data_IF_717221581173
#
_entry.id   IF_717221581173
#
_cell.length_a   1.000
_cell.length_b   1.000
_cell.length_c   1.000
_cell.angle_alpha   90.00
_cell.angle_beta   90.00
_cell.angle_gamma   90.00
#
_symmetry.space_group_name_H-M   'P 1'
#
loop_
_entity.id
_entity.type
_entity.pdbx_description
1 polymer ?
#
# COMPACT_ATOMS: atom_id res chain seq x y z
N UNK A 1 37.16 -8.01 -25.08
CA UNK A 1 36.92 -6.82 -24.43
C UNK A 1 36.80 -6.47 -24.90
N UNK A 2 35.51 -5.24 -25.17
CA UNK A 2 35.50 -4.17 -25.67
C UNK A 2 36.01 -3.04 -24.74
N UNK A 3 35.81 -1.86 -25.32
CA UNK A 3 36.47 -1.14 -24.96
C UNK A 3 36.42 0.53 -25.54
N UNK A 4 35.35 0.65 -24.56
CA UNK A 4 35.03 2.49 -24.85
C UNK A 4 35.66 3.13 -24.11
N UNK A 5 36.19 4.53 -24.73
CA UNK A 5 37.30 5.00 -24.59
C UNK A 5 36.80 6.73 -24.67
N UNK A 6 36.46 7.41 -23.72
CA UNK A 6 35.48 9.05 -24.01
C UNK A 6 37.01 9.52 -24.71
N UNK A 7 38.03 9.65 -24.23
CA UNK A 7 39.18 10.09 -24.47
C UNK A 7 40.33 10.12 -25.90
N UNK A 8 39.54 9.23 -26.58
CA UNK A 8 40.39 8.58 -27.51
C UNK A 8 40.39 9.41 -28.49
N UNK A 9 39.81 10.27 -29.00
CA UNK A 9 40.00 11.08 -29.93
C UNK A 9 40.67 12.93 -29.08
N UNK A 10 40.09 13.22 -27.82
CA UNK A 10 41.06 14.70 -27.04
C UNK A 10 40.84 14.11 -25.21
N UNK A 11 41.54 14.49 -25.72
CA UNK A 11 41.94 15.05 -23.58
C UNK A 11 40.61 15.81 -23.01
N UNK A 12 39.93 16.78 -23.94
CA UNK A 12 38.64 17.37 -23.07
C UNK A 12 37.47 16.68 -24.65
N UNK A 13 36.84 16.10 -23.99
CA UNK A 13 35.72 15.27 -25.09
C UNK A 13 34.35 16.01 -24.94
N UNK A 14 34.02 16.48 -26.61
CA UNK A 14 33.15 17.45 -26.37
C UNK A 14 32.09 15.86 -26.20
N UNK A 15 30.37 16.61 -26.31
CA UNK A 15 29.16 16.20 -26.04
C UNK A 15 28.86 15.39 -27.01
N UNK A 16 29.15 15.61 -28.23
CA UNK A 16 29.01 14.61 -29.28
C UNK A 16 29.45 13.55 -28.93
N UNK A 17 31.13 13.55 -28.54
CA UNK A 17 31.87 12.25 -28.77
C UNK A 17 31.38 11.76 -27.43
N UNK A 18 30.66 12.22 -26.32
CA UNK A 18 30.11 11.53 -25.56
C UNK A 18 29.13 10.41 -26.20
N UNK A 19 28.00 11.28 -26.68
CA UNK A 19 26.81 10.73 -27.10
C UNK A 19 27.13 9.98 -28.22
N UNK A 20 28.34 9.66 -29.14
CA UNK A 20 29.02 8.97 -29.81
C UNK A 20 29.91 7.00 -29.16
N UNK A 21 29.93 7.51 -28.09
CA UNK A 21 31.05 6.53 -27.75
C UNK A 21 29.53 5.99 -26.41
N UNK A 22 28.70 6.32 -25.91
CA UNK A 22 27.18 5.69 -25.82
C UNK A 22 26.57 5.16 -26.32
N UNK A 23 26.46 5.41 -27.89
CA UNK A 23 25.68 5.26 -29.13
C UNK A 23 26.54 3.57 -29.23
N UNK A 24 27.73 3.66 -29.50
CA UNK A 24 28.96 2.32 -30.19
C UNK A 24 28.66 1.81 -28.44
N UNK A 25 28.75 1.85 -27.13
CA UNK A 25 27.88 1.05 -26.18
C UNK A 25 26.69 0.24 -26.27
N UNK A 26 25.85 1.14 -26.34
CA UNK A 26 24.16 0.37 -26.58
C UNK A 26 24.46 -0.15 -28.42
N UNK A 27 24.96 0.20 -29.21
CA UNK A 27 24.89 -0.63 -30.23
C UNK A 27 25.37 -1.69 -30.22
N UNK A 28 26.70 -2.09 -29.32
CA UNK A 28 27.43 -3.39 -28.60
C UNK A 28 26.39 -4.22 -27.97
N UNK A 29 25.10 -3.83 -26.75
CA UNK A 29 24.34 -3.90 -26.57
C UNK A 29 23.77 -4.81 -27.40
N UNK A 30 23.07 -4.31 -28.23
CA UNK A 30 21.59 -4.86 -29.29
C UNK A 30 22.46 -5.39 -29.96
N UNK A 31 23.86 -6.03 -30.61
CA UNK A 31 24.22 -6.14 -30.98
C UNK A 31 24.14 -7.97 -31.76
N UNK A 32 24.68 -8.77 -32.53
CA UNK A 32 24.48 -10.39 -32.78
C UNK A 32 24.70 -11.37 -31.32
N UNK A 33 23.72 -12.06 -30.79
CA UNK A 33 24.12 -12.98 -29.90
C UNK A 33 24.75 -14.32 -30.23
N UNK A 34 25.37 -14.18 -31.03
CA UNK A 34 26.29 -15.46 -31.20
C UNK A 34 28.29 -14.63 -30.82
N UNK A 35 27.98 -13.58 -30.75
CA UNK A 35 29.31 -12.56 -30.71
C UNK A 35 29.29 -12.18 -28.83
N UNK A 36 28.28 -12.05 -28.36
CA UNK A 36 28.72 -11.07 -27.34
C UNK A 36 29.63 -12.10 -26.18
N UNK A 37 30.29 -11.29 -25.53
CA UNK A 37 31.18 -11.24 -24.71
C UNK A 37 30.16 -11.71 -23.35
N UNK A 38 31.45 -12.42 -22.43
CA UNK A 38 31.00 -12.69 -21.27
C UNK A 38 30.33 -11.80 -20.39
N UNK A 39 28.79 -11.77 -19.73
CA UNK A 39 28.65 -10.65 -19.35
C UNK A 39 29.06 -9.62 -18.56
N UNK A 40 30.01 -10.50 -17.60
CA UNK A 40 31.14 -9.43 -16.96
C UNK A 40 32.12 -8.81 -17.43
N UNK A 41 32.43 -9.05 -19.07
CA UNK A 41 33.56 -7.96 -19.66
C UNK A 41 32.15 -6.51 -20.38
N UNK A 42 31.03 -6.94 -20.29
CA UNK A 42 30.33 -5.83 -20.45
C UNK A 42 30.01 -4.89 -19.54
N UNK A 43 29.19 -5.70 -18.18
CA UNK A 43 29.50 -4.61 -16.87
C UNK A 43 30.85 -3.73 -16.77
N UNK A 44 31.49 -4.67 -16.56
CA UNK A 44 33.15 -3.72 -16.69
C UNK A 44 33.15 -2.47 -17.66
N UNK A 45 33.00 -2.59 -18.93
CA UNK A 45 33.18 -1.83 -19.83
C UNK A 45 31.91 -0.89 -19.72
N UNK A 46 30.80 -0.90 -18.62
CA UNK A 46 30.09 -0.24 -18.61
C UNK A 46 30.46 1.24 -17.54
N UNK A 47 31.30 0.33 -16.26
CA UNK A 47 31.79 0.84 -15.30
C UNK A 47 32.97 1.90 -15.69
N UNK A 48 33.92 1.37 -16.20
CA UNK A 48 34.76 1.93 -16.82
C UNK A 48 34.41 3.43 -17.86
N UNK A 49 33.54 3.09 -18.35
CA UNK A 49 33.03 4.26 -19.26
C UNK A 49 32.65 5.76 -18.48
N UNK A 50 31.45 4.77 -17.46
CA UNK A 50 30.45 5.13 -16.38
C UNK A 50 31.92 6.55 -15.71
N UNK A 51 32.59 5.60 -15.19
CA UNK A 51 33.78 6.54 -14.27
C UNK A 51 34.28 7.32 -15.27
N UNK A 52 34.78 7.06 -16.68
CA UNK A 52 35.49 8.31 -17.80
C UNK A 52 34.25 9.64 -17.61
N UNK A 53 33.15 9.26 -17.83
CA UNK A 53 31.97 10.31 -18.02
C UNK A 53 32.21 11.37 -16.42
N UNK A 54 32.00 10.53 -15.53
CA UNK A 54 31.95 11.11 -14.35
C UNK A 54 33.75 11.86 -13.89
N UNK A 55 34.39 11.65 -14.59
CA UNK A 55 36.14 11.73 -14.26
C UNK A 55 36.07 13.19 -15.00
N UNK A 56 35.15 13.46 -16.05
CA UNK A 56 34.96 14.70 -16.90
C UNK A 56 34.19 15.26 -16.76
N UNK A 57 33.02 15.29 -16.40
CA UNK A 57 32.15 16.28 -16.23
C UNK A 57 31.19 16.12 -14.77
N UNK A 58 32.09 15.45 -13.93
CA UNK A 58 32.22 15.84 -12.33
C UNK A 58 30.83 15.17 -12.01
N UNK A 59 29.46 15.39 -12.56
CA UNK A 59 28.43 14.57 -12.04
C UNK A 59 27.14 14.67 -13.06
N UNK A 60 26.09 13.75 -12.85
CA UNK A 60 25.75 13.32 -13.86
C UNK A 60 24.44 14.38 -14.26
N UNK A 61 24.31 14.90 -13.17
CA UNK A 61 23.65 16.76 -13.18
C UNK A 61 24.53 17.49 -14.24
N UNK A 62 25.26 17.53 -14.33
CA UNK A 62 26.32 18.34 -15.47
C UNK A 62 26.31 17.93 -17.01
N UNK A 63 26.15 16.35 -16.92
CA UNK A 63 26.11 15.67 -18.11
C UNK A 63 24.63 16.08 -18.65
N UNK A 64 23.52 16.22 -17.74
CA UNK A 64 22.19 16.32 -18.21
C UNK A 64 21.93 17.72 -18.55
N UNK A 65 22.97 18.73 -17.62
CA UNK A 65 22.66 19.79 -18.34
C UNK A 65 23.39 20.51 -19.65
N UNK A 66 24.62 19.63 -20.12
CA UNK A 66 25.15 19.91 -21.20
C UNK A 66 24.50 18.68 -22.44
N UNK A 67 23.94 17.96 -22.29
CA UNK A 67 23.05 17.54 -23.14
C UNK A 67 21.66 17.67 -23.29
N UNK A 68 21.01 18.44 -22.24
CA UNK A 68 19.81 18.84 -22.59
C UNK A 68 19.16 19.42 -23.78
N UNK A 69 19.90 19.84 -24.65
CA UNK A 69 19.46 20.13 -26.29
C UNK A 69 19.16 18.77 -26.81
N UNK A 70 19.31 17.66 -26.70
CA UNK A 70 19.01 16.77 -27.18
C UNK A 70 18.31 15.63 -26.28
N UNK A 71 17.50 15.71 -25.32
CA UNK A 71 16.23 15.43 -24.51
C UNK A 71 15.15 15.91 -24.86
N UNK A 72 14.18 15.33 -24.40
CA UNK A 72 12.80 15.70 -24.75
C UNK A 72 11.86 15.53 -22.91
N UNK A 73 11.28 16.42 -22.41
CA UNK A 73 11.08 16.56 -21.26
C UNK A 73 10.19 15.68 -20.94
N UNK A 74 10.18 14.88 -20.15
CA UNK A 74 10.42 14.77 -18.93
C UNK A 74 11.87 13.95 -19.21
N UNK A 75 12.61 13.62 -20.07
CA UNK A 75 13.66 12.87 -19.76
C UNK A 75 15.09 14.06 -19.61
N UNK A 76 15.81 13.52 -18.79
CA UNK A 76 16.97 14.13 -18.25
C UNK A 76 18.35 13.91 -18.77
N UNK A 77 18.36 12.54 -19.48
CA UNK A 77 19.77 11.83 -20.22
C UNK A 77 19.25 11.50 -21.61
N UNK A 78 19.62 11.66 -22.33
CA UNK A 78 19.73 10.61 -23.64
C UNK A 78 19.79 9.58 -23.66
N UNK A 79 19.36 8.40 -23.72
CA UNK A 79 19.24 7.04 -23.16
C UNK A 79 20.41 6.52 -23.67
N UNK A 80 21.22 6.69 -24.38
CA UNK A 80 22.89 6.14 -24.82
C UNK A 80 23.73 6.77 -23.74
N UNK A 81 23.80 7.74 -22.88
CA UNK A 81 24.35 7.79 -21.68
C UNK A 81 23.85 7.08 -20.55
N UNK A 82 22.40 7.01 -20.23
CA UNK A 82 21.93 6.78 -19.62
C UNK A 82 22.04 5.01 -19.23
N UNK A 83 21.93 4.16 -20.27
CA UNK A 83 22.38 2.73 -20.36
C UNK A 83 23.78 2.57 -19.83
N UNK A 84 24.66 3.64 -19.96
CA UNK A 84 25.82 3.31 -19.49
C UNK A 84 26.36 3.16 -17.95
N UNK A 85 25.23 4.28 -17.26
CA UNK A 85 25.20 4.07 -15.80
C UNK A 85 24.56 2.93 -15.10
N UNK A 86 23.52 3.00 -16.19
CA UNK A 86 22.51 1.80 -15.69
C UNK A 86 23.03 0.35 -15.65
N UNK A 87 23.82 0.28 -16.80
CA UNK A 87 24.73 -1.27 -16.57
C UNK A 87 25.75 -1.36 -15.78
N UNK A 88 26.69 -0.30 -15.42
CA UNK A 88 27.44 0.08 -14.60
C UNK A 88 27.03 -0.34 -12.85
N UNK A 89 25.53 0.00 -12.81
CA UNK A 89 25.29 0.11 -11.38
C UNK A 89 24.72 -1.37 -10.98
N UNK A 90 24.49 -2.40 -11.93
CA UNK A 90 24.01 -4.03 -11.91
C UNK A 90 24.95 -5.21 -10.98
N UNK A 91 26.36 -4.33 -11.01
CA UNK A 91 27.17 -5.82 -9.69
C UNK A 91 28.17 -4.74 -9.04
N UNK A 92 28.42 -5.57 -8.03
CA UNK A 92 29.29 -5.14 -6.92
C UNK A 92 30.90 -4.73 -7.40
N UNK A 93 31.43 -3.21 -7.70
CA UNK A 93 32.38 -2.98 -7.97
C UNK A 93 32.87 -1.16 -6.83
N UNK A 94 34.45 -0.25 -7.10
CA UNK A 94 34.66 0.11 -6.18
C UNK A 94 33.55 1.56 -6.20
N UNK A 95 33.12 1.49 -7.54
CA UNK A 95 32.77 3.29 -7.67
C UNK A 95 30.97 3.01 -8.12
N UNK A 96 30.67 1.59 -7.40
CA UNK A 96 28.95 1.55 -7.18
C UNK A 96 28.37 2.82 -7.04
N UNK A 97 28.79 2.71 -5.27
CA UNK A 97 28.23 3.77 -4.54
C UNK A 97 27.77 5.60 -5.01
N UNK A 98 28.65 6.09 -5.89
CA UNK A 98 28.84 7.00 -6.36
C UNK A 98 27.80 6.50 -7.37
N UNK A 99 28.13 6.01 -8.33
CA UNK A 99 27.33 5.84 -9.22
C UNK A 99 25.28 5.62 -9.22
N UNK A 100 25.68 4.70 -8.05
CA UNK A 100 23.63 4.95 -7.30
C UNK A 100 23.68 5.96 -6.79
N UNK A 101 24.60 6.95 -6.38
CA UNK A 101 23.93 8.37 -5.71
C UNK A 101 23.90 9.49 -7.24
N UNK A 102 24.72 9.25 -7.53
CA UNK A 102 24.22 10.35 -9.11
C UNK A 102 23.29 9.42 -9.97
N UNK A 103 22.86 8.64 -10.19
CA UNK A 103 21.98 7.97 -10.58
C UNK A 103 20.43 8.63 -9.75
N UNK A 104 20.35 8.44 -8.46
CA UNK A 104 19.30 8.75 -7.64
C UNK A 104 19.38 10.25 -7.19
N UNK A 105 20.01 11.44 -7.46
CA UNK A 105 20.21 12.66 -7.31
C UNK A 105 19.57 13.07 -8.80
N UNK A 106 19.82 12.53 -9.79
CA UNK A 106 19.51 13.13 -11.52
C UNK A 106 17.43 12.26 -11.29
N UNK A 107 17.55 11.42 -10.95
CA UNK A 107 16.20 10.44 -11.14
C UNK A 107 15.37 10.24 -9.61
N UNK A 108 15.58 10.14 -8.72
CA UNK A 108 15.06 9.82 -7.55
C UNK A 108 13.46 10.73 -7.13
N UNK A 109 13.17 11.98 -8.19
CA UNK A 109 12.11 12.67 -7.95
C UNK A 109 10.88 11.89 -8.27
N UNK A 110 10.99 10.83 -9.17
CA UNK A 110 10.11 9.86 -10.18
C UNK A 110 9.20 10.70 -11.27
N UNK A 111 9.96 11.72 -11.76
CA UNK A 111 9.14 12.31 -12.87
C UNK A 111 9.61 11.76 -14.71
N UNK A 112 10.57 11.23 -14.53
CA UNK A 112 10.65 10.30 -15.75
C UNK A 112 10.24 8.74 -15.79
N UNK A 113 8.88 8.59 -15.64
CA UNK A 113 8.76 7.37 -15.64
C UNK A 113 8.97 6.23 -16.67
N UNK A 114 9.78 6.76 -18.23
CA UNK A 114 10.72 5.62 -18.85
C UNK A 114 11.65 5.32 -18.26
N UNK A 115 12.73 6.40 -17.31
CA UNK A 115 13.89 5.75 -17.18
C UNK A 115 13.65 4.94 -16.03
N UNK A 116 13.02 4.50 -14.70
CA UNK A 116 12.08 3.90 -13.96
C UNK A 116 11.69 2.46 -14.85
N UNK A 117 10.80 2.71 -15.57
CA UNK A 117 10.24 1.50 -16.32
C UNK A 117 11.81 0.62 -16.68
N UNK A 118 12.50 1.43 -17.17
CA UNK A 118 14.05 0.96 -17.99
C UNK A 118 14.55 0.40 -16.77
N UNK A 119 14.89 0.89 -16.00
CA UNK A 119 15.76 0.20 -14.62
C UNK A 119 14.99 -1.33 -14.15
N UNK A 120 13.40 -1.21 -14.28
CA UNK A 120 12.95 -2.44 -13.69
C UNK A 120 13.35 -3.58 -14.81
N UNK A 121 13.03 -3.33 -16.20
CA UNK A 121 12.79 -4.13 -17.33
C UNK A 121 14.65 -4.39 -17.05
N UNK A 122 15.33 -4.05 -17.40
CA UNK A 122 17.00 -4.05 -17.27
C UNK A 122 17.64 -5.38 -16.27
N UNK A 123 16.89 -4.93 -15.15
CA UNK A 123 17.46 -5.95 -14.20
C UNK A 123 16.83 -7.41 -14.11
N UNK A 124 15.31 -7.42 -15.22
CA UNK A 124 14.74 -8.57 -15.22
C UNK A 124 15.25 -9.39 -16.54
N UNK A 125 16.50 -9.21 -17.39
CA UNK A 125 17.11 -9.63 -18.23
C UNK A 125 17.58 -10.49 -18.35
N UNK A 126 17.98 -11.86 -18.98
CA UNK A 126 17.90 -13.09 -18.71
C UNK A 126 19.46 -13.09 -18.44
N UNK A 127 20.22 -12.43 -19.27
CA UNK A 127 21.99 -12.28 -19.39
C UNK A 127 22.15 -11.74 -17.83
N UNK A 128 21.54 -10.97 -17.26
CA UNK A 128 21.71 -10.30 -16.02
C UNK A 128 21.00 -10.84 -14.58
N UNK A 129 20.51 -11.92 -14.92
CA UNK A 129 20.11 -12.70 -13.75
C UNK A 129 21.18 -13.43 -12.83
N UNK A 130 22.09 -14.29 -13.86
CA UNK A 130 22.77 -14.89 -13.30
C UNK A 130 23.88 -14.26 -12.63
N UNK A 131 24.27 -12.93 -12.85
CA UNK A 131 25.09 -11.83 -12.19
C UNK A 131 24.82 -11.66 -10.40
N UNK A 132 25.59 -11.98 -9.12
CA UNK A 132 25.42 -11.33 -8.22
C UNK A 132 25.19 -10.06 -7.86
N UNK A 133 23.96 -9.77 -7.09
CA UNK A 133 23.00 -8.58 -7.33
C UNK A 133 24.62 -7.64 -5.65
N UNK A 134 24.36 -6.71 -5.87
CA UNK A 134 24.84 -6.05 -4.64
C UNK A 134 24.06 -6.01 -3.30
N UNK A 135 24.66 -6.20 -2.51
CA UNK A 135 23.75 -5.95 -1.21
C UNK A 135 23.96 -4.83 -0.49
N UNK A 136 22.84 -4.11 0.03
CA UNK A 136 22.35 -3.01 1.15
C UNK A 136 23.98 -2.87 2.41
N UNK A 137 23.78 -3.88 2.97
CA UNK A 137 24.84 -4.05 3.96
C UNK A 137 25.44 -5.15 3.26
N UNK A 138 27.30 -5.06 3.61
CA UNK A 138 28.06 -5.70 3.52
C UNK A 138 28.27 -7.40 4.55
N UNK A 139 29.18 -7.83 3.57
CA UNK A 139 29.28 -9.41 3.93
C UNK A 139 29.76 -9.32 5.77
N UNK A 140 30.55 -8.19 5.81
CA UNK A 140 31.24 -7.73 6.88
C UNK A 140 29.67 -6.86 8.23
N UNK A 141 28.41 -7.11 7.41
CA UNK A 141 27.35 -6.82 8.54
C UNK A 141 27.50 -5.06 8.30
N UNK A 142 28.26 -4.19 7.72
CA UNK A 142 28.49 -2.66 7.71
C UNK A 142 27.27 -1.95 6.32
N UNK A 143 26.66 -0.92 6.61
CA UNK A 143 26.33 -0.22 5.91
C UNK A 143 27.09 -0.29 4.55
N UNK A 144 26.56 -0.28 3.14
CA UNK A 144 28.17 -0.01 2.10
C UNK A 144 27.49 1.24 1.78
N UNK A 145 26.08 1.03 1.04
CA UNK A 145 25.58 2.30 0.15
C UNK A 145 24.20 3.12 1.02
N UNK A 146 23.83 4.51 0.57
CA UNK A 146 22.81 5.10 0.94
C UNK A 146 21.36 4.23 0.68
N UNK A 147 20.68 4.08 1.23
CA UNK A 147 19.52 3.24 1.20
C UNK A 147 18.43 3.75 0.16
N UNK A 148 17.97 5.21 0.27
CA UNK A 148 17.40 6.13 -0.95
C UNK A 148 17.82 5.44 -2.65
N UNK A 149 19.26 5.76 -2.68
CA UNK A 149 19.92 5.75 -3.88
C UNK A 149 20.02 4.22 -4.59
N UNK A 150 20.51 3.39 -3.05
CA UNK A 150 19.74 1.60 -3.33
C UNK A 150 18.84 1.26 -3.60
N UNK A 151 17.68 1.44 -2.95
CA UNK A 151 16.40 1.31 -3.56
C UNK A 151 16.26 1.35 -4.83
N UNK A 152 16.50 2.48 -5.07
CA UNK A 152 15.80 3.23 -6.98
C UNK A 152 16.41 1.91 -7.86
N UNK A 153 17.39 1.68 -7.85
CA UNK A 153 18.16 0.48 -8.23
C UNK A 153 17.89 -0.73 -8.66
N UNK A 154 18.34 -1.32 -6.89
CA UNK A 154 18.01 -2.34 -6.46
C UNK A 154 16.72 -3.01 -5.73
N UNK A 155 15.87 -2.54 -6.04
CA UNK A 155 14.60 -2.16 -4.92
C UNK A 155 13.91 -3.62 -4.75
N UNK A 156 14.55 -4.57 -5.14
CA UNK A 156 13.71 -6.13 -4.36
C UNK A 156 15.28 -6.20 -3.37
N UNK A 157 16.25 -6.39 -3.74
CA UNK A 157 17.08 -6.40 -2.71
C UNK A 157 17.67 -5.68 -1.58
N UNK A 158 16.93 -4.19 -1.82
CA UNK A 158 16.37 -3.70 -0.35
C UNK A 158 15.37 -4.03 0.05
N UNK A 159 14.10 -4.23 -0.55
CA UNK A 159 13.26 -4.87 0.32
C UNK A 159 13.00 -5.91 1.09
N UNK A 160 14.24 -7.38 0.22
CA UNK A 160 14.50 -8.53 0.98
C UNK A 160 15.44 -8.29 2.18
N UNK A 161 16.42 -7.13 2.19
CA UNK A 161 17.42 -7.17 3.32
C UNK A 161 16.91 -6.53 4.51
N UNK A 162 15.90 -5.67 4.40
CA UNK A 162 15.21 -4.95 5.32
C UNK A 162 14.32 -6.14 6.24
N UNK A 163 13.26 -6.38 5.03
CA UNK A 163 12.54 -7.73 6.09
C UNK A 163 13.33 -8.86 6.47
N UNK A 164 14.14 -8.90 6.09
CA UNK A 164 15.11 -9.78 6.91
C UNK A 164 16.11 -9.68 7.81
N UNK A 165 16.07 -8.40 7.97
CA UNK A 165 16.33 -7.73 9.51
C UNK A 165 15.39 -7.42 10.45
N UNK A 166 14.07 -6.91 9.65
CA UNK A 166 13.16 -6.75 10.58
C UNK A 166 12.76 -8.31 11.00
N UNK A 167 12.68 -9.79 10.22
CA UNK A 167 12.18 -10.60 11.11
C UNK A 167 13.14 -11.18 12.12
N UNK A 168 14.51 -10.79 12.04
CA UNK A 168 15.18 -10.82 13.01
C UNK A 168 14.71 -9.86 14.44
N UNK A 169 13.63 -9.53 14.51
CA UNK A 169 12.91 -8.78 15.88
C UNK A 169 13.78 -7.43 16.06
N UNK A 170 13.79 -7.41 17.71
CA UNK A 170 14.27 -6.19 17.84
C UNK A 170 15.67 -5.73 17.45
N UNK A 171 16.52 -7.19 17.25
CA UNK A 171 17.99 -7.15 17.25
C UNK A 171 18.36 -6.92 15.53
N UNK A 172 17.33 -7.14 14.98
CA UNK A 172 17.33 -7.14 13.14
C UNK A 172 17.39 -5.26 13.32
N UNK A 173 16.02 -5.33 14.10
CA UNK A 173 15.75 -3.18 13.99
C UNK A 173 16.73 -2.79 14.81
N UNK A 174 16.91 -2.83 15.81
CA UNK A 174 18.44 -1.88 16.36
C UNK A 174 19.60 -2.00 15.41
N UNK A 175 19.59 -3.18 14.65
CA UNK A 175 21.35 -3.25 13.61
C UNK A 175 20.90 -1.84 12.69
N UNK A 176 20.03 -1.77 12.28
CA UNK A 176 19.31 -0.66 10.81
C UNK A 176 19.02 0.76 12.11
N UNK A 177 18.57 0.65 13.25
CA UNK A 177 18.83 1.88 13.63
C UNK A 177 20.30 2.53 14.29
N UNK A 178 21.52 1.32 14.38
CA UNK A 178 22.37 1.83 14.85
C UNK A 178 23.43 2.41 13.50
N UNK A 179 22.99 1.95 12.52
CA UNK A 179 23.39 2.67 10.85
C UNK A 179 22.75 3.95 10.48
N UNK A 180 21.52 4.49 11.61
CA UNK A 180 21.11 5.85 11.04
C UNK A 180 22.43 6.86 10.32
N UNK A 181 22.97 7.30 11.71
CA UNK A 181 24.33 7.76 11.66
C UNK A 181 25.12 7.75 10.56
N UNK A 182 24.99 6.94 9.59
CA UNK A 182 25.66 6.59 8.41
C UNK A 182 24.82 6.89 6.96
N UNK A 183 23.85 7.12 7.26
CA UNK A 183 22.71 7.51 6.10
C UNK A 183 22.39 9.11 6.33
N UNK A 184 21.99 9.53 5.29
CA UNK A 184 21.60 10.83 4.66
C UNK A 184 20.12 10.99 4.80
N UNK A 185 19.49 12.36 5.10
CA UNK A 185 18.24 12.30 5.56
C UNK A 185 16.84 11.57 4.85
N UNK A 186 17.51 11.72 3.61
CA UNK A 186 16.48 11.10 2.58
C UNK A 186 16.48 9.42 2.56
N UNK A 187 17.63 9.08 2.99
CA UNK A 187 17.52 7.32 3.08
C UNK A 187 17.04 6.98 4.54
N UNK A 188 17.49 7.66 6.06
CA UNK A 188 16.80 7.81 7.44
C UNK A 188 15.25 7.82 7.17
N UNK A 189 14.36 9.14 5.99
CA UNK A 189 13.34 8.99 5.96
C UNK A 189 12.59 7.78 5.08
N UNK A 190 13.19 7.39 4.39
CA UNK A 190 12.58 5.83 3.57
C UNK A 190 12.81 4.62 4.32
N UNK A 191 13.79 4.90 5.23
CA UNK A 191 14.14 3.53 6.30
C UNK A 191 12.89 3.59 7.55
N UNK A 192 12.78 4.80 7.86
CA UNK A 192 11.24 5.16 8.83
C UNK A 192 10.28 4.67 8.29
N UNK A 193 9.98 5.26 7.17
CA UNK A 193 8.70 4.39 6.14
C UNK A 193 8.18 3.19 5.88
N UNK A 194 9.64 2.64 5.39
CA UNK A 194 9.52 0.88 5.89
C UNK A 194 9.25 0.24 6.91
N UNK A 195 10.07 0.30 7.95
CA UNK A 195 9.95 0.20 9.16
C UNK A 195 8.43 0.11 9.26
N UNK A 196 8.02 1.35 9.65
CA UNK A 196 6.97 1.89 9.98
C UNK A 196 6.13 1.20 9.57
N UNK A 197 5.60 0.81 7.95
CA UNK A 197 4.87 0.41 7.25
C UNK A 197 4.85 -1.37 7.42
N UNK A 198 5.94 -1.90 8.01
CA UNK A 198 5.98 -3.69 8.29
C UNK A 198 5.05 -3.55 9.18
N UNK A 199 5.68 -2.15 11.09
CA UNK A 199 4.73 -2.44 12.03
C UNK A 199 3.00 -2.35 11.72
N UNK A 200 2.99 -1.13 10.76
CA UNK A 200 1.71 -1.03 10.70
C UNK A 200 0.35 -2.38 10.09
N UNK A 201 1.62 -3.41 9.56
CA UNK A 201 0.53 -4.29 8.92
C UNK A 201 1.34 -5.55 9.97
N UNK A 202 2.12 -5.57 11.07
CA UNK A 202 2.35 -6.48 11.72
C UNK A 202 1.15 -6.43 12.69
N UNK A 203 0.88 -7.62 13.54
CA UNK A 203 0.08 -7.82 14.50
C UNK A 203 0.75 -7.50 15.70
N UNK A 204 1.66 -6.90 15.83
CA UNK A 204 2.45 -6.67 16.72
C UNK A 204 1.97 -6.00 18.05
N UNK A 205 2.22 -6.46 19.51
CA UNK A 205 1.33 -5.76 20.49
C UNK A 205 2.11 -4.63 20.76
N UNK A 206 1.41 -3.63 21.51
CA UNK A 206 1.74 -2.09 21.88
C UNK A 206 3.11 -2.04 22.61
N UNK A 207 3.80 -3.20 23.48
CA UNK A 207 4.35 -3.44 24.23
C UNK A 207 5.53 -4.34 23.45
N UNK A 208 5.41 -4.80 22.22
CA UNK A 208 6.65 -5.27 21.45
C UNK A 208 7.61 -4.26 21.60
N UNK A 209 9.12 -4.97 21.59
CA UNK A 209 10.47 -4.92 21.48
C UNK A 209 10.53 -4.01 20.24
N UNK A 210 10.09 -4.41 18.87
CA UNK A 210 10.19 -3.78 17.84
C UNK A 210 9.26 -2.27 18.16
N UNK A 211 8.36 -2.62 18.06
CA UNK A 211 6.99 -0.99 18.48
C UNK A 211 7.89 -0.05 19.36
N UNK A 212 8.37 -0.57 20.42
CA UNK A 212 8.79 0.20 21.42
C UNK A 212 10.83 0.91 20.91
N UNK A 213 11.09 0.05 19.97
CA UNK A 213 12.34 0.92 19.16
C UNK A 213 12.09 2.22 18.23
N UNK A 214 10.67 1.32 17.63
CA UNK A 214 10.25 2.55 16.60
C UNK A 214 9.16 3.68 16.86
N UNK A 215 9.22 3.62 18.13
CA UNK A 215 8.16 4.22 18.43
C UNK A 215 7.81 6.12 18.78
N UNK A 216 8.99 6.46 18.23
CA UNK A 216 9.25 7.75 17.77
C UNK A 216 9.26 7.80 16.32
N UNK A 217 9.23 7.18 15.27
CA UNK A 217 8.59 7.03 13.97
C UNK A 217 7.17 6.65 13.72
N UNK A 218 6.58 5.98 14.55
CA UNK A 218 5.26 5.27 14.33
C UNK A 218 4.33 6.15 14.74
N UNK A 219 3.05 6.41 13.89
CA UNK A 219 2.26 7.47 13.74
C UNK A 219 0.76 6.47 13.93
N UNK A 220 -0.02 6.29 15.19
CA UNK A 220 -0.67 6.03 15.88
C UNK A 220 -2.22 5.97 15.36
N UNK A 221 -2.06 7.13 14.27
CA UNK A 221 -3.74 7.16 13.40
C UNK A 221 -3.23 6.55 12.21
N UNK A 222 -1.88 6.36 11.46
CA UNK A 222 -1.67 5.75 10.32
C UNK A 222 -1.59 4.17 10.92
N UNK A 223 -1.03 3.93 11.88
CA UNK A 223 -1.26 2.59 12.62
C UNK A 223 -2.57 1.52 13.22
N UNK A 224 -3.69 2.63 13.58
CA UNK A 224 -5.29 2.35 13.57
C UNK A 224 -5.62 1.69 12.22
N UNK A 225 -5.69 2.96 11.06
CA UNK A 225 -5.73 2.68 10.29
C UNK A 225 -5.64 1.38 9.42
N UNK A 226 -4.43 1.55 9.22
CA UNK A 226 -3.80 -0.14 9.01
C UNK A 226 -3.93 -1.11 9.24
N UNK A 227 -4.73 -1.08 10.71
CA UNK A 227 -5.41 -1.95 11.42
C UNK A 227 -6.98 -2.51 10.68
N UNK A 228 -7.72 -1.34 11.08
CA UNK A 228 -9.05 -1.67 10.06
C UNK A 228 -8.59 -1.92 8.67
N UNK A 229 -7.67 -1.22 8.05
CA UNK A 229 -7.76 -1.89 6.47
C UNK A 229 -7.19 -3.22 6.34
N UNK A 230 -6.44 -4.09 7.29
CA UNK A 230 -6.33 -5.14 7.33
C UNK A 230 -7.67 -6.06 7.97
N UNK A 231 -7.83 -5.82 8.89
CA UNK A 231 -9.33 -5.93 9.52
C UNK A 231 -10.41 -6.33 8.36
N UNK A 232 -10.95 -5.44 7.74
CA UNK A 232 -11.48 -5.97 6.58
C UNK A 232 -11.30 -6.45 5.38
N UNK A 233 -9.67 -6.03 5.03
CA UNK A 233 -9.45 -6.99 3.89
C UNK A 233 -9.80 -8.65 3.80
N UNK A 234 -9.20 -9.00 5.11
CA UNK A 234 -9.62 -10.12 5.79
C UNK A 234 -11.05 -11.13 6.08
N UNK A 235 -11.78 -9.87 6.14
CA UNK A 235 -13.35 -9.75 6.70
C UNK A 235 -14.18 -11.53 6.29
N UNK A 236 -13.97 -11.51 5.16
CA UNK A 236 -14.33 -12.96 4.57
C UNK A 236 -13.50 -14.10 4.38
N UNK A 237 -12.36 -14.19 4.89
CA UNK A 237 -11.13 -15.31 4.29
C UNK A 237 -11.77 -16.14 5.71
N UNK A 238 -11.85 -17.26 5.50
CA UNK A 238 -11.91 -18.25 6.57
C UNK A 238 -10.67 -19.18 6.85
N UNK A 239 -9.66 -19.01 6.12
CA UNK A 239 -8.21 -19.82 6.16
C UNK A 239 -7.46 -18.19 7.02
N UNK A 240 -8.10 -17.67 7.46
CA UNK A 240 -7.33 -16.76 7.99
C UNK A 240 -6.45 -17.48 9.58
N UNK A 241 -5.83 -18.01 9.66
CA UNK A 241 -4.84 -18.83 10.41
C UNK A 241 -5.18 -17.43 11.78
N UNK A 242 -5.38 -16.76 11.46
CA UNK A 242 -5.64 -15.37 12.86
C UNK A 242 -6.59 -15.39 13.52
N UNK A 243 -7.82 -15.66 12.80
CA UNK A 243 -9.08 -15.30 12.96
C UNK A 243 -9.46 -13.70 13.22
N UNK A 244 -10.64 -13.67 13.01
CA UNK A 244 -11.77 -11.99 13.16
C UNK A 244 -11.47 -11.48 13.88
N UNK A 245 -11.48 -12.19 15.38
CA UNK A 245 -11.73 -11.68 16.60
C UNK A 245 -10.54 -11.42 17.19
N UNK A 246 -9.24 -12.34 17.32
CA UNK A 246 -7.74 -11.77 16.99
C UNK A 246 -7.62 -10.15 16.55
N UNK A 247 -7.94 -10.12 15.54
CA UNK A 247 -7.93 -8.96 14.76
C UNK A 247 -8.67 -7.71 15.11
N UNK A 248 -9.79 -8.04 15.10
CA UNK A 248 -11.12 -7.10 16.19
C UNK A 248 -10.66 -6.58 17.29
N UNK A 249 -10.37 -7.59 18.30
CA UNK A 249 -9.14 -7.12 19.18
C UNK A 249 -8.30 -6.13 19.78
N UNK A 250 -7.27 -6.85 18.30
CA UNK A 250 -6.26 -5.73 17.71
C UNK A 250 -6.02 -4.39 17.93
N UNK A 251 -7.04 -4.38 16.69
CA UNK A 251 -7.68 -2.61 16.45
C UNK A 251 -8.45 -1.34 17.67
N UNK A 252 -9.29 -2.11 17.96
CA UNK A 252 -9.96 -1.61 18.86
C UNK A 252 -9.37 -1.60 20.44
N UNK A 253 -8.01 -2.20 21.01
CA UNK A 253 -7.41 -2.20 21.78
C UNK A 253 -6.33 -0.67 21.41
N UNK A 254 -6.49 -0.26 20.07
CA UNK A 254 -5.99 0.80 20.18
C UNK A 254 -6.19 2.11 20.24
N UNK A 255 -7.36 1.86 19.91
CA UNK A 255 -8.78 2.85 19.69
C UNK A 255 -8.88 3.32 21.02
N UNK A 256 -8.89 2.11 22.01
CA UNK A 256 -9.32 3.08 23.63
C UNK A 256 -8.52 2.93 24.65
N UNK A 257 -6.76 3.35 23.49
CA UNK A 257 -5.69 3.92 24.64
C UNK A 257 -5.74 5.39 23.87
N UNK A 258 -5.97 5.67 22.06
CA UNK A 258 -6.17 7.01 22.22
C UNK A 258 -7.33 8.07 22.74
N UNK A 259 -6.80 9.24 22.86
CA UNK A 259 -7.64 10.35 22.59
C UNK A 259 -8.52 10.27 21.63
N UNK A 260 -9.63 10.88 22.05
CA UNK A 260 -11.09 10.84 21.31
C UNK A 260 -10.90 11.59 19.94
N UNK A 261 -10.10 12.64 19.80
CA UNK A 261 -9.81 12.86 18.31
C UNK A 261 -8.78 11.83 17.42
N UNK A 262 -8.30 11.43 17.53
CA UNK A 262 -7.16 10.36 17.30
C UNK A 262 -8.03 8.91 16.91
N UNK A 263 -9.15 9.02 17.76
CA UNK A 263 -9.84 7.38 17.90
C UNK A 263 -10.60 7.45 17.02
N UNK A 264 -11.11 9.23 16.80
CA UNK A 264 -12.36 9.50 15.61
C UNK A 264 -11.17 9.53 14.31
N UNK A 265 -10.19 9.56 14.08
CA UNK A 265 -9.34 9.64 12.65
C UNK A 265 -9.32 8.28 12.68
N UNK A 266 -8.83 7.70 13.29
CA UNK A 266 -8.67 6.14 12.97
C UNK A 266 -10.35 5.28 12.79
N UNK A 267 -11.17 5.58 13.23
CA UNK A 267 -12.74 5.30 12.91
C UNK A 267 -12.83 5.59 11.21
N UNK A 268 -12.24 6.40 11.04
CA UNK A 268 -12.36 7.37 9.88
C UNK A 268 -12.41 6.02 8.80
N UNK A 269 -11.24 5.45 8.94
CA UNK A 269 -11.29 4.41 8.12
C UNK A 269 -12.38 3.35 8.14
N UNK A 270 -12.90 3.22 8.72
CA UNK A 270 -14.47 2.42 8.29
C UNK A 270 -15.49 3.54 7.15
N UNK A 271 -15.27 4.55 7.36
CA UNK A 271 -16.34 5.50 6.21
C UNK A 271 -15.31 5.14 5.06
N UNK A 272 -14.28 5.12 5.13
CA UNK A 272 -13.15 4.71 3.84
C UNK A 272 -13.73 3.30 2.96
N UNK A 273 -13.33 2.58 4.24
CA UNK A 273 -14.30 0.86 3.56
C UNK A 273 -15.64 1.05 3.24
N UNK A 274 -16.60 1.85 3.58
CA UNK A 274 -17.93 1.63 3.58
C UNK A 274 -18.11 2.33 1.97
N UNK A 275 -17.68 2.98 1.89
CA UNK A 275 -17.65 4.26 0.49
C UNK A 275 -16.72 3.30 -0.40
N UNK A 276 -15.68 3.20 -0.41
CA UNK A 276 -14.78 1.83 -1.29
C UNK A 276 -15.49 0.64 -1.68
N UNK A 277 -16.70 0.29 -0.73
CA UNK A 277 -17.34 -0.94 -1.65
C UNK A 277 -18.11 -0.38 -1.79
N UNK A 278 -19.10 0.13 -1.10
CA UNK A 278 -20.70 1.05 -1.70
C UNK A 278 -20.63 1.57 -3.09
N UNK A 279 -19.28 1.86 -3.58
CA UNK A 279 -19.37 3.00 -4.83
C UNK A 279 -18.75 2.00 -6.16
N UNK A 280 -19.16 2.35 -7.10
CA UNK A 280 -18.87 1.77 -8.59
C UNK A 280 -17.36 2.08 -8.94
N UNK A 281 -16.66 3.42 -8.31
CA UNK A 281 -15.63 4.15 -8.07
C UNK A 281 -14.27 3.30 -7.73
N UNK A 282 -14.82 2.93 -7.08
CA UNK A 282 -13.13 2.22 -6.07
C UNK A 282 -12.86 0.78 -6.78
N UNK A 283 -11.43 0.09 -5.83
CA UNK A 283 -11.40 -0.69 -6.25
C UNK A 283 -12.13 -2.34 -4.70
N UNK A 284 -13.62 -1.36 -4.59
CA UNK A 284 -13.95 -2.53 -3.78
C UNK A 284 -14.76 -4.32 -3.87
N UNK A 285 -14.62 -5.30 -2.70
CA UNK A 285 -15.13 -6.14 -3.41
C UNK A 285 -16.69 -6.26 -4.00
N UNK A 286 -16.98 -6.63 -5.32
CA UNK A 286 -17.80 -7.09 -6.21
C UNK A 286 -18.46 -8.23 -5.54
N UNK A 287 -17.42 -9.28 -4.95
CA UNK A 287 -18.03 -10.25 -4.44
C UNK A 287 -17.29 -11.00 -3.15
N UNK A 288 -18.06 -11.64 -2.15
CA UNK A 288 -17.06 -12.29 -1.09
C UNK A 288 -17.03 -13.78 -1.52
N UNK A 289 -15.82 -14.23 -0.99
CA UNK A 289 -15.37 -16.00 -1.10
C UNK A 289 -16.72 -16.89 0.34
N UNK A 290 -17.09 -15.74 1.11
CA UNK A 290 -17.75 -16.81 2.10
C UNK A 290 -18.58 -15.81 2.40
N UNK A 291 -19.85 -15.19 1.56
CA UNK A 291 -20.71 -14.45 1.95
C UNK A 291 -21.36 -14.56 3.56
N UNK A 292 -21.49 -15.96 4.13
CA UNK A 292 -22.51 -16.22 5.02
C UNK A 292 -22.10 -15.93 6.37
N UNK A 293 -20.25 -15.33 6.43
CA UNK A 293 -19.80 -15.42 7.62
C UNK A 293 -19.61 -13.24 7.70
N UNK A 294 -19.87 -12.09 6.71
CA UNK A 294 -19.93 -11.37 6.19
C UNK A 294 -20.32 -10.53 6.97
N UNK A 295 -21.78 -10.51 7.04
CA UNK A 295 -22.45 -9.57 7.81
C UNK A 295 -22.68 -9.68 9.19
N UNK A 296 -22.10 -10.94 10.05
CA UNK A 296 -22.11 -10.79 11.38
C UNK A 296 -20.82 -10.51 11.76
N UNK A 297 -19.62 -10.75 10.98
CA UNK A 297 -18.40 -9.72 11.28
C UNK A 297 -18.61 -8.26 10.78
N UNK A 298 -18.98 -7.68 10.12
CA UNK A 298 -19.22 -6.59 10.03
C UNK A 298 -19.98 -5.55 11.17
N UNK A 299 -21.48 -6.70 11.48
CA UNK A 299 -21.67 -6.49 12.64
C UNK A 299 -21.06 -6.11 14.28
N UNK A 300 -20.14 -7.35 14.16
CA UNK A 300 -19.40 -7.21 14.95
C UNK A 300 -18.14 -6.18 15.07
N UNK A 301 -18.03 -5.39 14.22
CA UNK A 301 -17.11 -4.42 13.85
C UNK A 301 -17.98 -2.95 14.49
N UNK A 302 -18.97 -2.77 13.58
CA UNK A 302 -19.80 -2.10 14.12
C UNK A 302 -20.41 -2.07 15.13
N UNK A 303 -20.67 -2.57 16.13
CA UNK A 303 -21.00 -2.66 17.62
C UNK A 303 -19.96 -1.78 18.45
N UNK A 304 -18.97 -2.51 17.96
CA UNK A 304 -17.99 -2.27 18.93
C UNK A 304 -17.76 -0.76 18.93
N UNK A 305 -17.68 -0.20 16.91
CA UNK A 305 -17.41 1.36 16.86
C UNK A 305 -18.69 1.91 17.32
N UNK A 306 -19.67 1.75 17.57
CA UNK A 306 -20.71 2.42 18.09
C UNK A 306 -20.57 3.47 19.72
N UNK A 307 -19.65 1.82 20.40
CA UNK A 307 -19.22 3.01 22.05
C UNK A 307 -18.05 3.49 21.60
N UNK A 308 -17.75 4.06 20.43
CA UNK A 308 -16.78 5.12 20.53
C UNK A 308 -17.59 6.31 19.41
N UNK A 309 -19.02 6.38 19.55
CA UNK A 309 -19.58 7.72 18.83
C UNK A 309 -20.18 7.31 17.18
N UNK A 310 -19.30 6.12 16.87
CA UNK A 310 -19.76 5.37 15.45
C UNK A 310 -21.15 5.58 14.97
N UNK A 311 -21.14 6.09 13.96
CA UNK A 311 -22.97 6.03 13.46
C UNK A 311 -22.94 5.60 12.43
N UNK A 312 -23.26 4.15 12.26
CA UNK A 312 -23.05 2.83 10.77
C UNK A 312 -24.04 3.28 9.93
N UNK A 313 -25.44 4.14 10.37
CA UNK A 313 -26.32 4.01 9.29
C UNK A 313 -26.44 4.85 8.74
N UNK A 314 -25.86 6.17 9.37
CA UNK A 314 -26.00 7.79 8.78
C UNK A 314 -25.02 6.92 7.84
N UNK A 315 -23.38 7.04 8.27
CA UNK A 315 -22.65 6.74 6.78
C UNK A 315 -23.07 5.66 5.91
N UNK A 316 -23.43 4.53 6.25
CA UNK A 316 -24.29 3.93 4.95
C UNK A 316 -24.97 4.76 4.23
N UNK A 317 -26.17 5.15 4.84
CA UNK A 317 -26.85 5.98 4.01
C UNK A 317 -26.31 6.96 3.20
N UNK A 318 -25.43 7.65 3.64
CA UNK A 318 -24.64 8.64 2.70
C UNK A 318 -23.81 8.10 1.74
N UNK A 319 -23.58 6.96 1.40
CA UNK A 319 -23.14 5.96 0.48
C UNK A 319 -24.28 5.69 -0.95
N UNK A 320 -25.36 5.46 -0.76
CA UNK A 320 -26.41 5.29 -1.52
C UNK A 320 -26.49 6.22 -2.17
N UNK A 321 -26.49 5.85 -3.49
CA UNK A 321 -26.30 7.44 -4.61
C UNK A 321 -27.49 7.86 -4.67
N UNK A 322 -28.86 8.00 -4.01
CA UNK A 322 -29.95 8.66 -4.14
C UNK A 322 -29.95 9.51 -3.01
N UNK A 323 -29.25 9.02 -2.22
CA UNK A 323 -29.47 9.43 -0.40
C UNK A 323 -27.83 10.27 -0.16
N UNK A 324 -27.39 10.81 -1.19
CA UNK A 324 -25.99 11.91 -0.69
C UNK A 324 -26.87 13.16 -0.53
N UNK A 325 -26.26 13.66 0.78
CA UNK A 325 -26.52 15.13 1.58
C UNK A 325 -28.16 15.77 2.27
N UNK A 326 -28.34 14.19 2.73
CA UNK A 326 -29.71 14.15 3.48
C UNK A 326 -28.75 14.04 5.17
N UNK A 327 -29.52 14.36 6.20
CA UNK A 327 -29.02 13.76 7.72
C UNK A 327 -30.28 12.65 7.59
N UNK A 328 -29.41 11.82 8.28
CA UNK A 328 -30.39 10.57 8.61
C UNK A 328 -31.60 11.02 9.15
N UNK A 329 -32.73 10.00 8.11
CA UNK A 329 -34.06 10.27 8.50
C UNK A 329 -35.31 9.66 8.15
N UNK A 330 -36.48 9.34 8.90
CA UNK A 330 -37.30 8.40 8.36
C UNK A 330 -37.69 7.89 7.08
N UNK A 331 -37.34 8.92 6.40
CA UNK A 331 -37.85 8.68 4.70
C UNK A 331 -36.54 7.76 4.28
N UNK A 332 -35.44 7.91 4.68
CA UNK A 332 -33.92 7.24 4.36
C UNK A 332 -34.37 5.60 4.88
N UNK A 333 -34.45 5.79 6.44
CA UNK A 333 -34.49 4.08 6.67
C UNK A 333 -35.81 3.62 5.92
N UNK A 334 -36.46 3.60 5.90
CA UNK A 334 -38.18 3.56 4.96
C UNK A 334 -37.25 2.86 3.44
N UNK A 335 -36.56 3.62 2.49
CA UNK A 335 -35.81 3.21 1.25
C UNK A 335 -35.14 2.43 1.78
N UNK A 336 -33.95 2.12 2.97
CA UNK A 336 -33.05 0.99 2.97
C UNK A 336 -33.84 -0.14 2.80
N UNK A 337 -34.84 -0.05 3.72
CA UNK A 337 -35.19 -1.33 4.41
C UNK A 337 -36.75 -1.68 2.83
N UNK A 338 -37.24 -0.74 2.04
CA UNK A 338 -37.44 -0.98 0.74
C UNK A 338 -36.84 -2.15 -0.35
N UNK A 339 -35.47 -2.08 -0.19
CA UNK A 339 -34.49 -2.16 -1.14
C UNK A 339 -34.56 -3.81 -0.77
N UNK A 340 -34.84 -4.34 0.23
CA UNK A 340 -34.67 -5.81 0.72
C UNK A 340 -33.46 -6.08 0.98
N UNK A 341 -33.57 -7.63 1.55
CA UNK A 341 -32.60 -8.18 1.95
C UNK A 341 -32.15 -9.23 0.51
N UNK A 342 -30.59 -9.13 0.82
CA UNK A 342 -30.48 -10.68 0.17
C UNK A 342 -30.74 -11.92 0.47
N UNK A 343 -31.75 -12.59 -0.26
CA UNK A 343 -32.20 -13.93 0.50
C UNK A 343 -31.44 -15.14 -0.08
N UNK A 344 -30.68 -14.73 -1.17
CA UNK A 344 -29.92 -16.15 -1.55
C UNK A 344 -28.00 -15.36 -0.98
N UNK A 345 -27.32 -16.42 0.23
CA UNK A 345 -26.07 -15.51 0.52
C UNK A 345 -24.89 -15.70 -0.46
N UNK A 346 -25.28 -16.33 -1.36
CA UNK A 346 -24.02 -16.50 -2.44
C UNK A 346 -24.78 -15.30 -3.74
N UNK A 347 -25.32 -14.58 -4.00
CA UNK A 347 -26.08 -13.13 -4.31
C UNK A 347 -25.90 -12.18 -3.36
N UNK A 348 -25.21 -12.14 -2.25
CA UNK A 348 -24.88 -11.01 -1.32
C UNK A 348 -23.69 -10.11 -1.75
N UNK A 349 -24.14 -8.59 -2.29
CA UNK A 349 -23.17 -7.98 -2.67
C UNK A 349 -22.61 -7.18 -1.85
N UNK A 350 -21.69 -6.33 -1.20
CA UNK A 350 -21.19 -5.68 -0.73
C UNK A 350 -21.86 -4.72 0.06
N UNK A 351 -22.66 -4.01 -0.92
CA UNK A 351 -23.64 -2.33 -0.69
C UNK A 351 -24.78 -3.84 0.56
N UNK A 352 -25.35 -4.26 0.23
CA UNK A 352 -26.65 -5.15 0.78
C UNK A 352 -25.79 -6.04 2.27
N UNK A 353 -24.77 -5.84 1.94
CA UNK A 353 -23.87 -6.49 3.39
C UNK A 353 -23.66 -4.98 4.35
N UNK A 354 -23.67 -4.00 3.87
CA UNK A 354 -23.34 -2.64 4.72
C UNK A 354 -24.41 -2.63 5.25
N UNK A 355 -25.32 -2.49 4.22
CA UNK A 355 -26.81 -1.78 4.65
C UNK A 355 -27.71 -2.84 5.76
N UNK A 356 -27.23 -4.67 5.57
CA UNK A 356 -27.93 -5.31 6.51
C UNK A 356 -27.39 -4.89 8.07
N UNK A 357 -25.86 -5.52 7.39
CA UNK A 357 -24.84 -4.71 9.47
C UNK A 357 -25.41 -3.47 9.72
N UNK A 358 -25.46 -2.57 8.95
CA UNK A 358 -25.77 -1.35 9.93
C UNK A 358 -27.41 -0.76 10.41
N UNK A 359 -28.22 -2.05 9.75
CA UNK A 359 -29.87 -1.74 10.24
C UNK A 359 -29.52 -2.70 11.42
N UNK A 360 -29.08 -3.94 11.41
CA UNK A 360 -28.51 -5.28 12.58
C UNK A 360 -28.21 -4.03 13.89
N UNK A 361 -27.44 -3.07 13.55
CA UNK A 361 -26.25 -2.51 14.82
C UNK A 361 -27.05 -1.74 15.29
N UNK A 362 -28.14 -0.43 14.51
CA UNK A 362 -28.69 1.02 15.19
C UNK A 362 -29.32 0.20 16.26
N UNK A 363 -29.69 1.45 17.32
CA UNK A 363 -29.96 0.78 18.50
C UNK A 363 -32.07 1.36 17.69
N UNK A 364 -32.23 0.36 18.71
CA UNK A 364 -34.23 -0.21 18.82
C UNK A 364 -34.57 1.34 19.10
N UNK A 365 -33.97 1.95 19.84
CA UNK A 365 -34.75 3.22 20.49
C UNK A 365 -35.29 4.35 19.09
N UNK A 366 -33.99 4.35 18.40
CA UNK A 366 -34.02 5.30 17.46
C UNK A 366 -35.05 4.75 15.87
N UNK A 367 -35.39 3.81 15.69
CA UNK A 367 -36.13 3.04 14.82
C UNK A 367 -37.78 3.33 15.39
N UNK A 368 -37.76 3.08 16.72
CA UNK A 368 -39.23 3.48 17.36
C UNK A 368 -39.29 4.68 17.47
N UNK A 369 -38.46 5.78 17.59
CA UNK A 369 -38.21 7.20 17.74
C UNK A 369 -39.20 7.94 16.43
N UNK A 370 -38.62 6.60 15.25
CA UNK A 370 -39.08 7.86 13.40
C UNK A 370 -40.56 7.17 12.91
N UNK A 371 -41.06 6.32 13.99
CA UNK A 371 -42.40 6.08 14.06
C UNK A 371 -42.83 5.21 12.14
N UNK A 372 -41.48 4.29 12.34
CA UNK A 372 -41.81 3.53 11.03
C UNK A 372 -43.14 2.66 10.73
N UNK A 373 -43.91 2.75 9.37
CA UNK A 373 -44.62 1.58 9.01
C UNK A 373 -44.87 0.21 9.54
N UNK A 374 -45.82 -0.50 9.92
CA UNK A 374 -46.20 -1.74 10.03
C UNK A 374 -45.02 -2.90 9.03
N UNK A 375 -44.99 -2.25 7.16
CA UNK A 375 -44.65 -3.17 6.66
C UNK A 375 -42.83 -2.77 6.85
N UNK A 376 -42.74 -2.15 7.36
CA UNK A 376 -41.02 -1.62 7.68
C UNK A 376 -40.41 -2.31 8.86
N UNK A 377 -41.46 -2.42 10.17
CA UNK A 377 -41.24 -3.13 11.28
C UNK A 377 -40.94 -4.54 10.67
N UNK A 378 -42.00 -4.87 10.21
CA UNK A 378 -41.88 -6.23 9.69
C UNK A 378 -40.21 -6.77 8.81
N UNK A 379 -40.11 -5.86 8.12
CA UNK A 379 -39.08 -6.19 7.56
C UNK A 379 -37.22 -5.74 8.58
N UNK A 380 -37.79 -5.48 9.39
CA UNK A 380 -36.38 -4.84 10.56
C UNK A 380 -36.65 -6.39 11.53
N UNK A 381 -37.80 -6.90 11.70
CA UNK A 381 -37.98 -7.87 12.44
C UNK A 381 -37.41 -9.47 12.03
N UNK A 382 -37.17 -9.25 10.78
CA UNK A 382 -36.63 -10.23 9.74
C UNK A 382 -35.26 -10.44 10.08
N UNK A 383 -34.28 -8.77 10.66
CA UNK A 383 -33.04 -8.89 10.56
C UNK A 383 -32.27 -8.58 12.06
N UNK A 384 -33.55 -8.20 13.08
CA UNK A 384 -33.50 -8.05 13.98
C UNK A 384 -34.72 -7.76 15.64
N UNK A 385 -34.55 -9.40 15.66
CA UNK A 385 -35.83 -9.96 16.67
C UNK A 385 -35.69 -9.52 18.11
N UNK A 386 -35.73 -7.81 18.27
CA UNK A 386 -36.04 -7.49 19.68
C UNK A 386 -37.37 -7.15 19.70
N UNK A 387 -37.54 -7.21 21.28
CA UNK A 387 -39.16 -7.14 22.11
C UNK A 387 -39.67 -5.59 21.53
N UNK A 388 -38.67 -4.34 21.63
CA UNK A 388 -39.50 -3.48 21.35
C UNK A 388 -40.63 -3.57 19.93
N UNK A 389 -39.77 -3.93 19.30
CA UNK A 389 -40.20 -3.77 17.95
C UNK A 389 -41.24 -4.82 17.72
N UNK A 390 -41.31 -6.05 18.20
CA UNK A 390 -42.43 -7.01 18.58
C UNK A 390 -43.98 -6.35 19.04
N UNK A 391 -43.54 -5.26 20.15
CA UNK A 391 -44.64 -4.53 20.81
C UNK A 391 -44.49 -3.72 19.89
N UNK A 392 -44.41 -3.05 19.47
CA UNK A 392 -44.84 -1.79 17.91
C UNK A 392 -45.56 -2.21 17.29
N UNK A 393 -45.17 -3.67 16.61
CA UNK A 393 -46.08 -4.46 15.60
C UNK A 393 -47.40 -4.52 16.17
N UNK A 394 -47.32 -5.54 17.52
CA UNK A 394 -48.95 -5.74 18.10
C UNK A 394 -49.76 -4.46 18.24
N UNK A 395 -49.15 -3.29 18.31
CA UNK A 395 -50.33 -1.73 17.68
C UNK A 395 -51.24 -2.07 17.00
N UNK A 396 -50.81 -2.98 15.71
CA UNK A 396 -51.88 -2.55 14.60
C UNK A 396 -52.26 -3.79 14.18
N UNK A 397 -53.21 -3.75 13.87
CA UNK A 397 -54.18 -5.58 13.15
C UNK A 397 -52.97 -6.62 12.09
N UNK A 398 -52.35 -5.69 11.50
CA UNK A 398 -51.53 -6.05 10.16
C UNK A 398 -49.61 -6.36 10.89
N UNK A 399 -49.69 -5.85 12.23
CA UNK A 399 -48.67 -6.30 13.13
C UNK A 399 -48.50 -7.28 13.74
N UNK A 400 -50.28 -8.18 14.37
CA UNK A 400 -50.12 -8.53 15.17
C UNK A 400 -50.39 -10.10 14.49
N UNK A 401 -51.02 -10.27 13.32
CA UNK A 401 -50.60 -11.04 11.96
C UNK A 401 -49.67 -11.75 11.72
N UNK A 402 -48.43 -10.43 11.00
CA UNK A 402 -46.70 -10.92 11.19
C UNK A 402 -46.46 -11.38 12.71
N UNK A 403 -46.71 -11.26 13.62
CA UNK A 403 -46.00 -11.62 15.05
C UNK A 403 -46.76 -12.74 14.88
N UNK A 404 -48.21 -13.39 14.87
CA UNK A 404 -48.34 -14.48 15.09
C UNK A 404 -48.05 -15.67 14.00
N UNK A 405 -47.73 -15.47 12.70
CA UNK A 405 -46.87 -15.87 11.28
C UNK A 405 -45.97 -16.10 11.89
N UNK A 406 -45.38 -15.64 12.60
CA UNK A 406 -43.54 -15.79 12.55
C UNK A 406 -43.14 -16.83 13.85
N UNK A 407 -44.40 -16.62 15.00
CA UNK A 407 -44.14 -17.31 16.16
C UNK A 407 -45.11 -18.42 15.79
N UNK A 408 -45.68 -18.76 14.87
CA UNK A 408 -45.98 -19.79 14.10
C UNK A 408 -44.89 -20.70 13.51
N UNK A 409 -43.85 -20.07 12.87
CA UNK A 409 -43.07 -20.38 12.11
C UNK A 409 -43.53 -20.25 10.37
N UNK A 410 -44.72 -19.69 10.25
CA UNK A 410 -45.25 -19.01 8.90
C UNK A 410 -44.73 -18.21 7.97
#
# INVERSE_FOLDING_TARGET
>A
MPRFDLFSLSPNPTPEQLLSTGKEFVDFLIGDRGKKPAVYELLQAAEDLAEQILGHYHSLQNVADVLAYRCTPPQKLPYQVLYVFLYACVREHPSLGVMLDEVDALYGDGLDHKAYATVRSLLREVMLMMVPRPKLWGENGELKYQPKAFSHMHGASFTRQVSDFFFDQANGVQKILDDYPRMNEASRALMDEELSKRVYRSMMSADDPVRVLLRDKLDDVKDGRARFATLFSELDNLDDQMGIEMRLEHAFALVAELPTTQASQVLDEINVCIRDWMTDHGEGIMRFNHPTVVVPRLVAVLERAQSYGFNALEEVARNVGYMSLQTLNKAMVECLLDEGFCTNPWELDAADAWKEAALRVTDEAYYLSLGLRPKHLTQLLKIKDTPGIRQALLTSDVGREHILCQDLGL
#
